data_IF_899988108172
#
_entry.id   IF_899988108172
#
_cell.length_a   1.000
_cell.length_b   1.000
_cell.length_c   1.000
_cell.angle_alpha   90.00
_cell.angle_beta   90.00
_cell.angle_gamma   90.00
#
_symmetry.space_group_name_H-M   'P 1'
#
loop_
_entity.id
_entity.type
_entity.pdbx_description
1 polymer ?
#
# COMPACT_ATOMS: atom_id res chain seq x y z
N UNK A 1 -14.54 -3.34 4.34
CA UNK A 1 -14.75 -2.46 4.55
C UNK A 1 -13.86 -1.12 5.12
N UNK A 2 -12.46 -1.12 5.74
CA UNK A 2 -11.11 -0.24 5.83
C UNK A 2 -10.39 0.01 4.88
N UNK A 3 -10.43 -1.15 3.99
CA UNK A 3 -9.71 -1.03 2.64
C UNK A 3 -10.46 -1.28 1.34
N UNK A 4 -11.42 -0.71 1.40
CA UNK A 4 -12.58 -0.56 0.15
C UNK A 4 -12.29 0.33 -0.76
N UNK A 5 -12.35 1.83 0.08
CA UNK A 5 -11.94 2.63 -0.57
C UNK A 5 -10.83 3.04 -1.24
N UNK A 6 -10.00 2.08 -0.30
CA UNK A 6 -8.49 2.27 -1.71
C UNK A 6 -8.53 1.03 -2.20
N UNK A 7 -8.99 0.09 -2.52
CA UNK A 7 -8.64 -0.68 -3.48
C UNK A 7 -9.92 -0.45 -4.38
N UNK A 8 -11.00 0.17 -4.15
CA UNK A 8 -12.23 0.19 -5.31
C UNK A 8 -11.86 -0.06 -6.78
N UNK A 9 -11.00 1.09 -7.31
CA UNK A 9 -10.76 1.49 -8.71
C UNK A 9 -9.53 0.94 -9.02
N UNK A 10 -9.19 -0.39 -8.50
CA UNK A 10 -8.73 -1.97 -8.61
C UNK A 10 -9.09 -3.08 -8.14
N UNK A 11 -10.56 -2.78 -7.96
CA UNK A 11 -11.03 -4.12 -7.79
C UNK A 11 -11.04 -5.24 -7.07
N UNK A 12 -10.67 -4.58 -5.91
CA UNK A 12 -9.78 -4.96 -4.38
C UNK A 12 -8.47 -5.66 -4.36
N UNK A 13 -7.28 -5.54 -6.03
CA UNK A 13 -6.18 -5.89 -6.09
C UNK A 13 -5.11 -4.53 -5.23
N UNK A 14 -4.53 -4.95 -4.42
CA UNK A 14 -3.19 -3.92 -4.29
C UNK A 14 -2.28 -3.81 -5.70
N UNK A 15 -2.22 -2.89 -6.46
CA UNK A 15 -1.21 -2.49 -7.38
C UNK A 15 -0.42 -1.58 -7.43
N UNK A 16 -0.66 -0.24 -7.03
CA UNK A 16 0.10 0.49 -6.40
C UNK A 16 0.27 1.23 -5.24
N UNK A 17 1.78 1.82 -5.04
CA UNK A 17 2.22 1.73 -4.29
C UNK A 17 1.54 2.91 -3.22
N UNK A 18 1.15 3.80 -3.56
CA UNK A 18 0.21 4.47 -2.71
C UNK A 18 -1.26 3.79 -2.06
N UNK A 19 -1.35 3.28 -2.85
CA UNK A 19 -2.77 1.84 -2.13
C UNK A 19 -1.96 1.28 -0.76
N UNK A 20 -0.52 0.98 -1.09
CA UNK A 20 0.51 0.09 0.77
C UNK A 20 0.33 1.18 0.94
N UNK A 21 0.62 2.70 1.23
CA UNK A 21 0.66 3.89 1.92
C UNK A 21 -0.34 4.17 2.24
N UNK A 22 -1.51 4.15 1.70
CA UNK A 22 -2.78 4.39 2.79
C UNK A 22 -3.54 3.51 3.34
N UNK A 23 -3.05 2.20 3.24
CA UNK A 23 -3.81 1.02 3.48
C UNK A 23 -2.78 1.02 5.23
N UNK A 24 -1.41 1.14 5.46
CA UNK A 24 -0.90 1.50 6.80
C UNK A 24 -1.12 2.93 7.39
N UNK A 25 -1.70 4.00 6.40
CA UNK A 25 -2.30 5.01 7.35
C UNK A 25 -3.60 4.83 7.97
N UNK A 26 -4.33 4.03 7.01
CA UNK A 26 -6.15 3.91 7.45
C UNK A 26 -5.99 2.78 8.84
N UNK A 27 -5.45 1.63 8.23
CA UNK A 27 -5.22 0.48 9.20
C UNK A 27 -4.39 0.89 10.59
N UNK A 28 -2.93 1.07 10.35
CA UNK A 28 -2.20 1.34 11.43
C UNK A 28 -2.26 2.87 12.17
N UNK A 29 -2.70 3.90 11.89
CA UNK A 29 -2.72 4.84 11.96
C UNK A 29 -1.20 6.00 11.51
N UNK A 30 -0.36 5.00 10.32
CA UNK A 30 0.49 5.92 10.20
C UNK A 30 0.42 7.29 9.67
N UNK A 31 1.46 8.11 9.80
CA UNK A 31 1.59 9.16 9.33
C UNK A 31 2.37 8.92 7.72
N UNK A 32 1.88 9.90 6.47
CA UNK A 32 2.32 9.83 5.31
C UNK A 32 3.82 9.38 5.03
N UNK A 33 4.49 10.23 5.97
CA UNK A 33 5.83 10.15 5.71
C UNK A 33 6.35 8.49 6.34
N UNK A 34 5.58 8.63 7.61
CA UNK A 34 5.50 6.80 8.36
C UNK A 34 5.40 5.84 7.19
N UNK A 35 4.34 5.86 5.92
CA UNK A 35 3.73 5.21 5.44
C UNK A 35 4.89 5.15 4.19
N UNK A 36 5.78 6.12 3.53
CA UNK A 36 6.53 5.98 2.79
C UNK A 36 7.96 5.57 3.27
N UNK A 37 8.73 5.71 4.71
CA UNK A 37 9.23 5.00 4.90
C UNK A 37 9.04 2.82 4.93
N UNK A 38 8.19 3.01 5.71
CA UNK A 38 7.36 1.28 5.35
C UNK A 38 7.34 0.98 3.89
N UNK A 39 6.93 2.00 3.46
CA UNK A 39 7.05 1.01 1.72
C UNK A 39 8.55 1.23 1.08
N UNK A 40 9.60 2.36 1.31
CA UNK A 40 10.52 1.93 1.03
C UNK A 40 11.80 0.68 1.95
N UNK A 41 11.10 0.25 3.12
CA UNK A 41 11.91 -0.73 3.31
C UNK A 41 11.19 -1.85 2.87
N UNK A 42 9.96 -2.09 2.57
CA UNK A 42 9.25 -3.20 1.39
C UNK A 42 10.38 -3.44 0.67
N UNK A 43 10.09 -1.97 -0.49
CA UNK A 43 11.00 -2.27 -1.83
C UNK A 43 12.32 -2.85 -1.56
N UNK A 44 13.03 -2.41 -0.70
CA UNK A 44 14.49 -2.57 -0.50
C UNK A 44 14.84 -4.27 0.43
N UNK A 45 13.46 -4.89 0.42
CA UNK A 45 13.62 -6.02 0.93
C UNK A 45 14.90 -6.75 2.60
N UNK A 46 14.39 -4.84 3.26
CA UNK A 46 15.44 -4.99 4.30
C UNK A 46 14.88 -5.58 5.73
N UNK A 47 15.18 -6.93 6.00
CA UNK A 47 14.27 -7.44 7.00
C UNK A 47 14.72 -7.44 8.85
N UNK A 48 15.59 -6.37 8.52
CA UNK A 48 15.57 -5.73 10.24
C UNK A 48 14.31 -4.52 10.23
N UNK A 49 14.85 -4.12 9.27
CA UNK A 49 13.47 -2.68 9.18
C UNK A 49 12.04 -3.14 9.05
N UNK A 50 12.13 -4.08 8.23
CA UNK A 50 10.56 -4.78 8.23
C UNK A 50 10.25 -5.39 9.19
N UNK A 51 11.00 -6.27 10.16
CA UNK A 51 10.50 -7.06 11.48
C UNK A 51 10.63 -5.78 12.03
N UNK A 52 10.87 -4.38 12.41
CA UNK A 52 10.78 -3.31 13.29
C UNK A 52 9.61 -2.62 12.85
N UNK A 53 8.87 -2.58 11.34
CA UNK A 53 7.95 -2.10 10.82
C UNK A 53 6.81 -3.01 11.12
N UNK A 54 6.69 -4.17 10.76
CA UNK A 54 5.64 -4.81 11.17
C UNK A 54 5.13 -4.86 12.92
N UNK A 55 5.94 -4.73 13.88
CA UNK A 55 5.99 -4.55 15.27
C UNK A 55 4.97 -3.29 15.18
N UNK A 56 5.42 -2.35 14.96
CA UNK A 56 5.03 -0.94 14.60
C UNK A 56 3.30 -1.13 14.00
N UNK A 57 3.16 -1.00 12.99
CA UNK A 57 2.01 -1.83 12.12
C UNK A 57 0.98 -2.75 13.14
N UNK A 58 1.50 -3.85 13.42
CA UNK A 58 0.86 -4.47 14.71
C UNK A 58 0.25 -3.65 15.85
N UNK A 59 0.94 -2.76 16.65
CA UNK A 59 0.72 -2.10 17.61
C UNK A 59 -0.19 -0.98 17.20
N UNK A 60 0.07 -0.74 16.21
CA UNK A 60 -0.90 0.83 15.57
C UNK A 60 -2.15 -0.34 15.24
N UNK A 61 -2.09 -0.96 14.22
CA UNK A 61 -3.89 -1.65 13.60
C UNK A 61 -4.36 -2.13 15.27
N UNK A 62 -3.92 -2.55 16.54
CA UNK A 62 -4.50 -2.54 17.66
C UNK A 62 -4.91 -1.27 18.31
N UNK A 63 -4.17 -0.08 18.27
CA UNK A 63 -4.68 1.04 19.23
C UNK A 63 -5.65 1.67 17.75
N UNK A 64 -5.28 1.98 16.76
CA UNK A 64 -6.25 2.45 15.85
C UNK A 64 -7.94 1.86 15.32
N UNK A 65 -7.72 0.85 15.12
CA UNK A 65 -8.70 -0.01 14.86
C UNK A 65 -9.38 -0.93 15.38
N UNK A 66 -8.62 -1.55 16.02
CA UNK A 66 -8.65 -2.77 17.54
C UNK A 66 -8.85 -4.11 16.66
N UNK A 67 -7.77 -3.87 15.68
CA UNK A 67 -7.71 -5.21 14.56
C UNK A 67 -6.76 -6.03 15.25
N UNK A 68 -7.00 -7.48 15.67
CA UNK A 68 -6.47 -8.15 16.27
C UNK A 68 -4.83 -8.94 15.76
N UNK A 69 -3.83 -8.71 16.60
CA UNK A 69 -2.89 -9.13 15.96
C UNK A 69 -2.96 -10.14 15.19
N UNK A 70 -3.28 -11.45 15.09
CA UNK A 70 -3.26 -12.60 13.65
C UNK A 70 -3.68 -11.69 12.44
N UNK A 71 -4.65 -10.96 12.54
CA UNK A 71 -5.73 -10.04 11.09
C UNK A 71 -4.29 -9.60 10.71
N UNK A 72 -3.55 -8.79 11.76
CA UNK A 72 -2.64 -7.47 11.64
C UNK A 72 -1.76 -8.09 10.25
N UNK A 73 -1.43 -9.20 10.94
CA UNK A 73 0.34 -9.83 10.53
C UNK A 73 -0.01 -10.12 9.17
N UNK A 74 -1.91 -11.23 9.17
CA UNK A 74 -1.75 -11.73 7.90
C UNK A 74 -1.92 -10.76 6.72
N UNK A 75 -2.38 -9.54 7.26
CA UNK A 75 -2.89 -8.41 6.32
C UNK A 75 -1.01 -7.45 6.01
N UNK A 76 -0.11 -7.62 6.91
CA UNK A 76 1.43 -7.34 6.61
C UNK A 76 1.97 -8.08 5.92
N UNK A 77 2.06 -8.91 6.15
CA UNK A 77 2.17 -10.18 4.57
C UNK A 77 1.91 -10.40 3.44
N UNK A 78 0.64 -9.62 3.11
CA UNK A 78 0.04 -8.93 2.13
C UNK A 78 0.41 -8.10 1.65
N UNK A 79 0.67 -7.12 2.03
CA UNK A 79 1.43 -5.74 2.09
C UNK A 79 2.81 -5.83 1.09
N UNK A 80 3.60 -7.10 2.60
CA UNK A 80 5.08 -7.16 1.75
C UNK A 80 4.82 -7.93 0.48
N UNK A 81 4.34 -9.02 0.46
CA UNK A 81 4.14 -9.30 -0.81
C UNK A 81 3.87 -8.41 -2.02
N UNK A 82 2.86 -7.84 -2.00
CA UNK A 82 2.56 -6.46 -2.96
C UNK A 82 3.79 -5.90 -3.22
N UNK A 83 4.09 -4.73 -2.72
CA UNK A 83 5.05 -3.94 -2.28
C UNK A 83 6.25 -4.39 -3.06
N UNK A 84 6.49 -5.66 -3.21
CA UNK A 84 7.73 -5.96 -4.31
C UNK A 84 6.81 -5.76 -5.80
N UNK A 85 5.91 -5.76 -6.21
CA UNK A 85 4.98 -5.55 -7.42
C UNK A 85 4.53 -4.04 -7.74
N UNK A 86 4.52 -3.79 -6.39
CA UNK A 86 3.45 -2.11 -6.57
C UNK A 86 4.28 -1.15 -7.82
N UNK A 87 3.38 -0.62 -8.28
CA UNK A 87 3.69 0.30 -9.42
C UNK A 87 3.51 1.76 -9.22
N UNK A 88 4.16 2.66 -9.30
CA UNK A 88 3.95 3.99 -8.72
C UNK A 88 2.62 4.46 -9.82
N UNK A 89 1.21 4.83 -8.90
CA UNK A 89 0.20 5.54 -9.45
C UNK A 89 0.39 6.87 -10.61
N UNK A 90 1.13 7.47 -9.92
CA UNK A 90 1.41 8.92 -10.48
C UNK A 90 2.38 8.80 -12.17
N UNK A 91 3.79 7.97 -12.10
CA UNK A 91 4.04 7.68 -13.26
C UNK A 91 2.87 6.97 -14.30
N UNK A 92 2.25 6.01 -13.87
CA UNK A 92 1.54 5.15 -14.54
C UNK A 92 0.10 5.98 -15.18
N UNK A 93 -0.50 6.68 -14.17
CA UNK A 93 -1.49 7.49 -14.90
C UNK A 93 -1.21 8.38 -15.75
N UNK A 94 -0.25 9.66 -15.54
CA UNK A 94 0.44 10.23 -16.47
C UNK A 94 0.60 9.77 -18.00
N UNK A 95 1.78 8.88 -18.05
CA UNK A 95 1.53 7.82 -19.32
C UNK A 95 0.28 7.39 -20.06
N UNK A 96 -0.41 7.15 -18.85
CA UNK A 96 -2.05 6.45 -19.32
C UNK A 96 -2.36 7.37 -19.74
N UNK A 97 -2.69 8.60 -19.84
CA UNK A 97 -3.44 10.05 -20.62
C UNK A 97 -2.49 9.96 -21.40
N UNK A 98 -1.32 10.14 -22.00
CA UNK A 98 -0.80 10.18 -23.38
C UNK A 98 -1.00 8.87 -24.42
N UNK A 99 -1.40 8.19 -23.59
CA UNK A 99 -1.60 6.47 -24.54
C UNK A 99 -3.18 6.84 -24.98
N UNK A 100 -3.97 7.18 -23.70
CA UNK A 100 -5.36 7.31 -24.01
C UNK A 100 -5.80 8.16 -25.43
N UNK A 101 -5.25 9.53 -25.63
CA UNK A 101 -4.38 10.78 -26.46
C UNK A 101 -4.39 10.33 -27.84
N UNK A 102 -3.78 9.29 -27.90
CA UNK A 102 -3.06 9.05 -28.85
C UNK A 102 -3.85 7.67 -29.49
N UNK A 103 -4.45 6.81 -28.42
CA UNK A 103 -6.01 6.00 -29.05
C UNK A 103 -6.92 7.07 -29.92
N UNK A 104 -7.67 8.10 -29.04
CA UNK A 104 -8.46 9.01 -29.27
C UNK A 104 -8.40 9.53 -30.73
N UNK A 105 -7.18 10.29 -30.91
CA UNK A 105 -6.80 10.63 -32.17
C UNK A 105 -6.94 9.60 -33.56
N UNK A 106 -6.40 8.38 -33.35
CA UNK A 106 -6.77 7.22 -34.09
C UNK A 106 -7.76 7.11 -34.59
N UNK A 107 -9.13 6.92 -33.60
CA UNK A 107 -10.02 6.96 -33.98
C UNK A 107 -11.19 7.44 -34.76
#
# INVERSE_FOLDING_TARGET
PLLEDICADTYGVMIYQEQVMAAASKLAGYSLAQADLLRRAMGKKDKEKMAKERKNFIEGCARTNKIPEKKANAIFDLLEKFAGYGFNKSHSAAYGVISYQTAYLKA
#
